data_IF_332580081376
#
_entry.id   IF_332580081376
#
_cell.length_a   1.000
_cell.length_b   1.000
_cell.length_c   1.000
_cell.angle_alpha   90.00
_cell.angle_beta   90.00
_cell.angle_gamma   90.00
#
_symmetry.space_group_name_H-M   'P 1'
#
loop_
_entity.id
_entity.type
_entity.pdbx_description
1 polymer ?
#
# COMPACT_ATOMS: atom_id res chain seq x y z
N UNK A 1 -33.91 -13.72 -3.72
CA UNK A 1 -32.89 -13.23 -4.47
C UNK A 1 -31.67 -13.11 -3.46
N UNK A 2 -30.54 -13.43 -4.62
CA UNK A 2 -28.80 -13.45 -3.92
C UNK A 2 -28.70 -12.39 -3.27
N UNK A 3 -27.61 -12.43 -2.00
CA UNK A 3 -27.16 -11.22 -1.70
C UNK A 3 -26.46 -10.43 -2.28
N UNK A 4 -26.57 -9.09 -3.09
CA UNK A 4 -25.77 -9.03 -3.90
C UNK A 4 -24.19 -8.38 -3.20
N UNK A 5 -24.46 -7.33 -1.94
CA UNK A 5 -23.42 -6.91 -0.97
C UNK A 5 -22.27 -8.59 -1.20
N UNK A 6 -22.75 -9.71 0.00
CA UNK A 6 -22.24 -10.78 -0.37
C UNK A 6 -21.29 -11.15 -1.35
N UNK A 7 -21.95 -11.24 -2.16
CA UNK A 7 -21.44 -11.78 -3.70
C UNK A 7 -20.47 -10.86 -4.26
N UNK A 8 -20.89 -9.66 -4.33
CA UNK A 8 -19.92 -8.12 -4.74
C UNK A 8 -18.68 -7.96 -3.90
N UNK A 9 -18.76 -8.54 -2.41
CA UNK A 9 -17.53 -8.79 -1.02
C UNK A 9 -16.66 -10.14 -1.35
N UNK A 10 -17.15 -10.52 -1.98
CA UNK A 10 -16.40 -11.92 -2.62
C UNK A 10 -15.84 -12.13 -3.48
N UNK A 11 -16.28 -11.27 -4.69
CA UNK A 11 -15.51 -11.13 -5.65
C UNK A 11 -14.02 -10.05 -5.54
N UNK A 12 -14.19 -8.96 -4.64
CA UNK A 12 -13.23 -7.76 -4.26
C UNK A 12 -12.29 -8.84 -3.74
N UNK A 13 -12.53 -9.98 -2.69
CA UNK A 13 -11.78 -10.20 -1.77
C UNK A 13 -10.96 -11.40 -2.99
N UNK A 14 -11.65 -12.27 -3.58
CA UNK A 14 -10.92 -13.26 -4.70
C UNK A 14 -10.08 -12.19 -5.70
N UNK A 15 -10.54 -11.37 -6.33
CA UNK A 15 -9.70 -10.02 -7.01
C UNK A 15 -7.82 -9.85 -6.48
N UNK A 16 -8.24 -9.75 -4.89
CA UNK A 16 -6.96 -9.53 -4.00
C UNK A 16 -5.86 -10.61 -3.50
N UNK A 17 -6.43 -12.11 -3.74
CA UNK A 17 -5.65 -13.07 -3.26
C UNK A 17 -4.29 -13.45 -3.68
N UNK A 18 -4.15 -13.25 -5.18
CA UNK A 18 -2.76 -12.92 -5.69
C UNK A 18 -1.66 -12.12 -5.12
N UNK A 19 -2.14 -11.16 -4.60
CA UNK A 19 -1.20 -9.68 -4.08
C UNK A 19 -1.25 -9.53 -2.39
N UNK A 20 -2.54 -10.22 -1.89
CA UNK A 20 -2.42 -9.66 -0.46
C UNK A 20 -2.33 -10.88 0.59
N UNK A 21 -2.86 -12.50 -0.12
CA UNK A 21 -3.59 -13.73 0.56
C UNK A 21 -2.73 -14.88 -0.37
N UNK A 22 -1.85 -15.18 0.04
CA UNK A 22 -0.75 -15.78 -0.45
C UNK A 22 -1.93 -17.36 -0.03
N UNK A 23 -2.07 -18.00 -1.04
CA UNK A 23 -2.55 -19.10 -0.38
C UNK A 23 -1.70 -20.19 0.07
N UNK A 24 -1.89 -21.01 1.12
CA UNK A 24 -0.92 -21.55 1.90
C UNK A 24 -0.84 -22.83 1.55
N UNK A 25 -1.93 -23.54 0.93
CA UNK A 25 -2.17 -24.79 0.15
C UNK A 25 -2.18 -24.25 -1.29
N UNK A 26 -1.32 -25.21 -2.87
CA UNK A 26 -1.49 -24.90 -3.66
C UNK A 26 -2.45 -25.95 -4.45
N UNK A 27 -2.98 -26.85 -3.67
CA UNK A 27 -4.43 -27.59 -4.71
C UNK A 27 -5.56 -26.63 -3.57
N UNK A 28 -5.73 -25.19 -3.49
CA UNK A 28 -7.15 -25.05 -3.13
C UNK A 28 -7.46 -24.12 -4.01
N UNK A 29 -8.34 -23.83 -5.20
CA UNK A 29 -8.72 -23.32 -5.90
C UNK A 29 -9.02 -21.74 -5.63
N UNK A 30 -7.61 -20.86 -6.05
CA UNK A 30 -8.27 -19.42 -5.64
C UNK A 30 -9.19 -19.01 -5.97
N UNK A 31 -9.84 -19.49 -7.28
CA UNK A 31 -11.03 -18.84 -7.26
C UNK A 31 -12.46 -19.06 -6.29
N UNK A 32 -12.38 -20.06 -5.32
CA UNK A 32 -13.31 -20.53 -4.31
C UNK A 32 -12.69 -20.42 -2.86
N UNK A 33 -11.63 -19.65 -2.38
CA UNK A 33 -11.31 -19.69 -1.14
C UNK A 33 -12.21 -18.77 -0.72
N UNK A 34 -12.59 -17.76 -0.75
CA UNK A 34 -13.65 -17.18 -0.03
C UNK A 34 -14.84 -17.25 -0.45
N UNK A 35 -15.58 -17.32 0.85
CA UNK A 35 -17.18 -17.06 1.11
C UNK A 35 -17.61 -16.21 1.78
N UNK A 36 -18.65 -15.42 1.28
CA UNK A 36 -19.33 -14.16 1.92
C UNK A 36 -20.60 -14.69 2.61
N UNK A 37 -21.07 -14.81 3.60
CA UNK A 37 -22.70 -15.06 3.95
C UNK A 37 -23.41 -13.92 5.04
N UNK A 38 -24.68 -13.89 4.76
CA UNK A 38 -24.88 -12.85 5.96
C UNK A 38 -25.31 -13.87 7.15
N UNK A 39 -24.59 -13.27 8.00
CA UNK A 39 -24.75 -14.04 9.44
C UNK A 39 -25.77 -13.69 9.90
N UNK A 40 -26.34 -12.58 10.04
CA UNK A 40 -27.26 -11.63 10.81
C UNK A 40 -27.49 -10.48 10.30
N UNK A 41 -28.93 -9.80 10.53
CA UNK A 41 -29.80 -8.54 10.08
C UNK A 41 -28.27 -7.65 9.90
N UNK A 42 -27.31 -7.25 10.45
CA UNK A 42 -26.37 -6.12 10.47
C UNK A 42 -24.95 -6.49 10.28
N UNK A 43 -24.79 -8.40 10.05
CA UNK A 43 -23.20 -8.34 9.66
C UNK A 43 -23.38 -9.73 8.59
N UNK A 44 -22.16 -9.62 7.99
CA UNK A 44 -21.92 -10.69 7.04
C UNK A 44 -20.41 -11.20 7.99
N UNK A 45 -20.72 -12.72 7.46
CA UNK A 45 -19.32 -14.11 7.94
C UNK A 45 -18.70 -13.53 6.83
N UNK A 46 -17.28 -13.39 6.52
CA UNK A 46 -15.77 -13.69 5.95
C UNK A 46 -15.25 -15.18 5.88
N UNK A 47 -15.74 -16.78 5.67
CA UNK A 47 -14.90 -17.26 5.34
C UNK A 47 -13.49 -17.34 4.30
N UNK A 48 -12.55 -18.44 5.42
CA UNK A 48 -11.76 -18.25 4.15
C UNK A 48 -11.04 -19.84 4.31
N UNK A 49 -10.98 -20.85 3.42
CA UNK A 49 -10.41 -21.93 3.49
C UNK A 49 -9.14 -22.22 4.70
N UNK A 50 -8.30 -21.26 4.52
CA UNK A 50 -7.03 -21.71 5.37
C UNK A 50 -7.25 -21.45 6.51
N UNK A 51 -8.46 -21.21 7.07
CA UNK A 51 -9.07 -20.23 8.46
C UNK A 51 -10.48 -21.07 8.77
N UNK A 52 -10.60 -22.41 8.20
CA UNK A 52 -12.51 -22.50 8.34
C UNK A 52 -13.41 -22.17 9.18
N UNK A 53 -12.16 -22.35 10.83
CA UNK A 53 -13.00 -22.51 12.22
C UNK A 53 -13.07 -21.11 12.66
N UNK A 54 -12.56 -19.83 11.70
CA UNK A 54 -12.32 -18.61 12.42
C UNK A 54 -12.88 -17.59 11.59
N UNK A 55 -14.38 -17.69 10.96
CA UNK A 55 -14.51 -16.26 10.15
C UNK A 55 -14.64 -15.26 10.35
N UNK A 56 -14.28 -13.80 9.81
CA UNK A 56 -14.35 -12.96 10.47
C UNK A 56 -15.85 -11.92 10.02
N UNK A 57 -16.44 -11.52 11.20
CA UNK A 57 -17.36 -10.83 10.94
C UNK A 57 -17.41 -9.18 10.60
N UNK A 58 -18.17 -9.06 9.57
CA UNK A 58 -17.92 -7.39 9.20
C UNK A 58 -19.41 -6.92 9.30
N UNK A 59 -19.38 -5.38 9.75
CA UNK A 59 -20.94 -4.78 9.53
C UNK A 59 -21.35 -4.94 8.09
N UNK A 60 -22.43 -4.91 7.85
CA UNK A 60 -23.20 -4.76 6.75
C UNK A 60 -23.22 -3.01 6.13
N UNK A 61 -23.09 -2.73 7.18
CA UNK A 61 -22.85 -0.90 6.76
C UNK A 61 -21.70 -0.83 5.75
N UNK A 62 -20.42 -1.54 6.23
CA UNK A 62 -19.04 -0.99 5.86
C UNK A 62 -19.03 -1.59 3.81
N UNK A 63 -19.67 -2.80 3.78
CA UNK A 63 -20.13 -3.18 2.09
C UNK A 63 -20.77 -2.37 1.61
N UNK A 64 -21.83 -1.44 1.90
CA UNK A 64 -22.72 -0.63 1.20
C UNK A 64 -21.62 0.69 1.08
N UNK A 65 -20.72 1.29 2.06
CA UNK A 65 -19.95 2.29 1.51
C UNK A 65 -18.57 2.18 0.36
N UNK A 66 -18.98 2.55 -0.50
CA UNK A 66 -18.47 2.66 -1.64
C UNK A 66 -16.81 2.77 -1.60
N UNK A 67 -16.22 3.65 -0.27
CA UNK A 67 -14.73 3.98 0.07
C UNK A 67 -14.26 3.40 1.06
N UNK A 68 -14.76 2.21 1.26
CA UNK A 68 -14.48 0.95 1.89
C UNK A 68 -13.61 0.07 1.38
N UNK A 69 -12.31 0.41 2.22
CA UNK A 69 -11.02 -1.06 1.45
C UNK A 69 -11.62 -2.29 1.84
N UNK A 70 -12.22 -3.26 1.89
CA UNK A 70 -12.29 -4.42 2.32
C UNK A 70 -11.08 -4.69 1.85
N UNK A 71 -10.34 -4.88 1.09
CA UNK A 71 -9.25 -5.96 1.27
C UNK A 71 -8.53 -5.39 1.94
N UNK A 72 -7.94 -4.52 2.38
CA UNK A 72 -7.11 -4.08 3.12
C UNK A 72 -7.66 -4.27 4.55
N UNK A 73 -8.90 -3.98 4.64
CA UNK A 73 -9.29 -4.28 6.34
C UNK A 73 -9.46 -6.13 6.73
N UNK A 74 -9.50 -6.52 5.75
CA UNK A 74 -9.47 -8.35 5.67
C UNK A 74 -8.47 -8.55 6.14
N UNK A 75 -7.26 -7.95 5.24
CA UNK A 75 -5.38 -7.99 5.50
C UNK A 75 -5.29 -8.05 6.69
N UNK A 76 -5.45 -6.55 7.61
CA UNK A 76 -5.31 -6.02 9.17
C UNK A 76 -5.82 -6.98 9.98
N UNK A 77 -7.79 -7.63 10.26
CA UNK A 77 -8.22 -8.37 10.70
C UNK A 77 -7.69 -9.77 10.77
N UNK A 78 -7.13 -10.31 9.68
CA UNK A 78 -6.89 -11.75 9.67
C UNK A 78 -4.94 -12.48 10.25
N UNK A 79 -4.48 -10.88 9.47
CA UNK A 79 -3.20 -11.74 10.03
C UNK A 79 -2.37 -10.52 10.66
N UNK A 80 -2.53 -9.24 11.15
CA UNK A 80 -2.18 -8.52 12.24
C UNK A 80 -2.30 -9.32 13.75
N UNK A 81 -3.33 -9.69 13.90
CA UNK A 81 -3.91 -10.50 14.97
C UNK A 81 -3.43 -11.80 15.22
N UNK A 82 -2.11 -11.92 14.48
CA UNK A 82 -1.06 -12.98 15.61
C UNK A 82 -0.70 -12.94 17.07
N UNK A 83 -1.45 -13.21 17.94
CA UNK A 83 -0.66 -13.03 19.13
C UNK A 83 0.47 -13.23 19.25
N UNK A 84 1.43 -12.70 19.76
CA UNK A 84 2.76 -13.00 19.76
C UNK A 84 2.21 -13.97 20.73
N UNK A 85 2.46 -15.51 20.67
CA UNK A 85 2.49 -16.30 21.12
C UNK A 85 3.99 -16.08 21.89
N UNK A 86 4.34 -15.54 22.73
CA UNK A 86 5.59 -15.50 23.38
C UNK A 86 5.63 -17.01 23.82
N UNK A 87 6.20 -17.66 23.30
CA UNK A 87 6.74 -19.22 22.84
C UNK A 87 8.08 -18.81 24.07
N UNK A 88 7.80 -18.95 25.39
CA UNK A 88 8.98 -18.58 25.97
C UNK A 88 10.23 -19.33 25.55
N UNK A 89 10.98 -19.19 26.43
CA UNK A 89 12.24 -20.01 25.88
C UNK A 89 12.14 -21.01 26.13
N UNK A 90 12.51 -21.88 24.83
CA UNK A 90 12.35 -23.32 24.89
C UNK A 90 13.18 -23.79 25.78
N UNK A 91 13.06 -23.92 27.48
CA UNK A 91 13.68 -24.71 28.27
C UNK A 91 14.07 -26.37 27.56
N UNK A 92 15.16 -26.68 27.26
CA UNK A 92 15.36 -27.91 26.98
C UNK A 92 15.66 -29.02 27.98
N UNK A 93 15.54 -28.79 28.76
CA UNK A 93 15.11 -29.69 29.87
C UNK A 93 13.82 -29.94 30.57
N UNK A 94 13.15 -30.91 29.87
CA UNK A 94 12.61 -31.98 30.39
C UNK A 94 11.46 -33.07 29.82
N UNK A 95 12.26 -33.75 29.09
CA UNK A 95 12.32 -35.12 28.25
C UNK A 95 12.21 -36.26 30.22
N UNK A 96 11.30 -36.05 30.99
CA UNK A 96 10.96 -37.61 31.20
C UNK A 96 9.56 -37.28 32.18
N UNK A 97 8.54 -37.93 31.92
CA UNK A 97 7.62 -38.59 32.42
C UNK A 97 6.29 -38.27 31.93
N UNK A 98 6.07 -39.62 31.13
CA UNK A 98 5.30 -40.97 32.14
C UNK A 98 3.40 -40.40 31.60
N UNK A 99 3.00 -40.95 31.41
CA UNK A 99 1.47 -41.38 30.86
C UNK A 99 0.74 -40.98 32.01
N UNK A 100 -0.34 -40.07 31.51
CA UNK A 100 -1.89 -40.59 32.59
C UNK A 100 -3.02 -40.04 31.57
N UNK A 101 -3.39 -41.27 31.04
CA UNK A 101 -4.87 -41.35 30.86
C UNK A 101 -5.40 -40.71 31.52
N UNK A 102 -6.83 -39.64 31.40
CA UNK A 102 -8.22 -40.07 31.87
C UNK A 102 -9.49 -39.44 30.83
N UNK A 103 -10.42 -39.36 31.13
CA UNK A 103 -11.38 -38.73 30.00
C UNK A 103 -12.52 -37.93 30.71
N UNK A 104 -13.29 -37.42 30.01
CA UNK A 104 -14.55 -36.69 29.92
C UNK A 104 -14.73 -35.49 30.90
N UNK A 105 -15.02 -34.23 30.40
CA UNK A 105 -15.68 -33.78 30.94
C UNK A 105 -16.37 -32.33 29.68
N UNK A 106 -17.99 -32.99 30.00
CA UNK A 106 -18.53 -31.90 29.58
C UNK A 106 -18.73 -30.59 30.12
N UNK A 107 -18.85 -29.37 29.66
CA UNK A 107 -18.87 -27.91 30.58
C UNK A 107 -19.90 -27.46 29.39
N UNK A 108 -21.20 -27.24 29.23
CA UNK A 108 -22.12 -26.63 28.95
C UNK A 108 -22.10 -25.34 30.15
N UNK A 109 -22.08 -23.89 29.08
CA UNK A 109 -22.15 -22.93 30.35
C UNK A 109 -23.09 -21.67 29.12
N UNK A 110 -24.27 -21.96 29.08
CA UNK A 110 -24.94 -20.30 27.99
C UNK A 110 -24.88 -18.98 29.35
N UNK A 111 -24.69 -18.25 28.95
CA UNK A 111 -25.20 -16.77 29.72
C UNK A 111 -25.11 -15.83 28.78
N UNK A 112 -26.40 -15.76 28.60
CA UNK A 112 -27.62 -14.55 28.33
C UNK A 112 -27.11 -13.98 29.05
N UNK A 113 -26.77 -12.22 29.11
CA UNK A 113 -27.50 -11.12 29.40
C UNK A 113 -27.81 -9.95 28.67
N UNK A 114 -28.66 -9.39 29.16
CA UNK A 114 -29.82 -8.92 28.55
C UNK A 114 -29.43 -7.08 29.06
N UNK A 115 -29.61 -6.73 27.87
CA UNK A 115 -29.90 -4.88 27.70
C UNK A 115 -29.68 -4.39 29.27
N UNK A 116 -29.49 -2.99 28.35
CA UNK A 116 -29.58 -1.75 29.51
C UNK A 116 -29.61 -0.91 28.29
N UNK A 117 -30.70 -0.05 27.77
CA UNK A 117 -30.63 0.83 27.58
C UNK A 117 -30.70 2.34 28.20
N UNK A 118 -30.02 3.32 27.02
CA UNK A 118 -29.93 4.60 27.31
C UNK A 118 -29.84 5.30 25.89
N UNK A 119 -31.54 5.57 25.88
CA UNK A 119 -31.74 6.98 24.92
C UNK A 119 -30.89 7.65 25.54
N UNK A 120 -30.60 8.92 24.65
CA UNK A 120 -30.50 10.52 24.73
C UNK A 120 -31.33 11.48 23.59
N UNK A 121 -32.07 11.69 24.47
CA UNK A 121 -33.04 12.82 23.85
C UNK A 121 -32.18 13.76 23.19
N UNK A 122 -31.71 14.28 22.30
CA UNK A 122 -30.92 16.14 22.20
C UNK A 122 -32.47 16.76 21.75
N UNK A 123 -32.54 17.48 22.55
CA UNK A 123 -33.71 18.56 22.16
C UNK A 123 -33.38 19.42 21.21
N UNK A 124 -34.02 19.90 20.42
CA UNK A 124 -33.99 21.23 19.90
C UNK A 124 -34.75 22.31 20.30
N UNK A 125 -34.28 23.61 20.79
CA UNK A 125 -34.74 24.90 20.94
C UNK A 125 -33.81 25.78 20.44
N UNK A 126 -33.90 26.62 19.07
CA UNK A 126 -34.81 28.09 18.70
C UNK A 126 -33.68 28.54 19.82
N UNK A 127 -32.65 29.70 19.19
CA UNK A 127 -33.39 31.15 19.06
C UNK A 127 -32.58 32.40 18.01
N UNK A 128 -32.88 32.79 17.35
CA UNK A 128 -32.19 33.81 16.50
C UNK A 128 -32.41 35.16 17.19
N UNK A 129 -31.37 36.08 16.88
CA UNK A 129 -31.54 37.31 17.33
C UNK A 129 -30.97 38.18 15.84
N UNK A 130 -32.36 39.10 15.40
CA UNK A 130 -31.56 39.94 14.71
C UNK A 130 -30.75 41.04 15.44
N UNK A 131 -29.74 41.31 14.78
CA UNK A 131 -29.58 43.01 15.01
C UNK A 131 -29.45 43.90 13.68
N UNK A 132 -29.76 44.75 13.13
CA UNK A 132 -29.99 45.44 12.01
C UNK A 132 -28.49 46.61 12.06
N UNK A 133 -28.04 47.13 11.00
CA UNK A 133 -27.60 48.83 11.05
C UNK A 133 -26.04 48.91 11.15
N UNK A 134 -25.80 49.21 10.09
CA UNK A 134 -24.65 50.39 9.57
C UNK A 134 -23.26 50.30 10.25
N UNK A 135 -22.53 49.88 9.06
CA UNK A 135 -21.90 51.23 8.61
C UNK A 135 -21.09 51.23 7.31
N UNK A 136 -21.01 52.37 6.81
CA UNK A 136 -20.83 52.84 5.63
C UNK A 136 -19.22 53.18 5.38
N UNK A 137 -18.61 52.75 4.99
CA UNK A 137 -16.98 53.27 4.91
C UNK A 137 -16.83 52.64 3.04
N UNK A 138 -16.82 53.75 2.22
CA UNK A 138 -16.29 53.88 1.18
C UNK A 138 -14.62 53.91 1.22
N UNK A 139 -13.98 53.20 0.97
CA UNK A 139 -12.59 53.25 0.52
C UNK A 139 -12.38 52.18 -0.32
N UNK A 140 -12.32 52.79 -1.69
CA UNK A 140 -11.77 51.73 -3.01
C UNK A 140 -10.51 51.66 -3.04
N UNK A 141 -9.78 49.97 -2.67
CA UNK A 141 -8.73 49.70 -2.61
C UNK A 141 -8.93 48.50 -3.35
N UNK A 142 -8.48 48.48 -4.99
CA UNK A 142 -8.55 47.53 -6.49
C UNK A 142 -7.50 46.24 -6.02
N UNK A 143 -8.14 45.53 -4.60
CA UNK A 143 -7.48 44.29 -4.91
C UNK A 143 -8.20 43.77 -6.14
N UNK A 144 -7.72 43.18 -6.99
CA UNK A 144 -7.89 42.22 -8.47
C UNK A 144 -7.56 41.22 -7.88
N UNK A 145 -9.22 40.44 -7.24
CA UNK A 145 -9.53 38.85 -7.07
C UNK A 145 -9.25 38.43 -8.34
N UNK A 146 -7.89 38.66 -8.84
CA UNK A 146 -7.75 37.28 -10.12
C UNK A 146 -8.37 35.89 -9.36
N UNK A 147 -9.82 35.70 -9.76
CA UNK A 147 -10.48 34.46 -9.62
C UNK A 147 -9.66 33.62 -10.37
N UNK A 148 -8.40 32.63 -10.08
CA UNK A 148 -8.24 31.60 -10.98
C UNK A 148 -9.14 30.77 -11.68
N UNK A 149 -9.53 31.43 -12.39
CA UNK A 149 -10.88 30.90 -13.52
C UNK A 149 -10.13 29.68 -14.52
N UNK A 150 -9.51 28.99 -14.03
CA UNK A 150 -9.49 27.98 -14.36
C UNK A 150 -9.64 26.39 -13.79
N UNK A 151 -10.48 25.94 -14.60
CA UNK A 151 -11.18 24.34 -14.20
C UNK A 151 -9.22 23.13 -14.12
N UNK A 152 -8.90 23.85 -12.64
CA UNK A 152 -8.34 22.64 -11.93
C UNK A 152 -8.51 21.73 -11.95
N UNK A 153 -8.08 20.73 -13.12
CA UNK A 153 -8.53 19.26 -12.87
C UNK A 153 -8.28 18.45 -11.48
N UNK A 154 -9.32 17.66 -11.33
CA UNK A 154 -8.85 16.87 -10.51
C UNK A 154 -7.81 16.09 -9.93
N UNK A 155 -7.05 15.52 -11.45
CA UNK A 155 -5.79 15.48 -10.76
C UNK A 155 -4.91 16.13 -10.59
N UNK A 156 -5.10 17.72 -11.12
CA UNK A 156 -3.97 18.91 -10.61
C UNK A 156 -4.35 19.34 -9.32
N UNK A 157 -5.48 19.11 -8.64
CA UNK A 157 -5.81 19.05 -7.20
C UNK A 157 -5.33 18.21 -6.22
N UNK A 158 -5.37 17.08 -6.79
CA UNK A 158 -5.11 16.03 -6.27
C UNK A 158 -3.54 15.80 -6.05
N UNK A 159 -2.67 16.60 -7.34
CA UNK A 159 -0.99 16.88 -7.14
C UNK A 159 -0.63 17.71 -6.02
N UNK A 160 -1.43 19.03 -6.19
CA UNK A 160 -0.85 19.71 -4.85
C UNK A 160 -1.52 19.25 -3.51
N UNK A 161 -2.54 18.57 -3.38
CA UNK A 161 -2.79 17.73 -1.98
C UNK A 161 -1.25 16.88 -2.42
N UNK A 162 -0.95 16.03 -2.99
CA UNK A 162 -0.28 15.19 -2.73
C UNK A 162 1.24 15.70 -2.43
N UNK A 163 1.29 16.62 -3.23
CA UNK A 163 2.79 17.33 -2.73
C UNK A 163 2.98 18.23 -1.78
N UNK A 164 1.77 18.55 -0.78
CA UNK A 164 1.43 19.33 -0.12
C UNK A 164 1.60 18.43 1.62
N UNK A 165 1.76 17.22 1.10
CA UNK A 165 1.78 16.27 1.58
C UNK A 165 0.15 15.94 2.99
N UNK A 166 -0.97 16.54 2.25
CA UNK A 166 -1.99 16.53 3.17
C UNK A 166 -3.32 14.77 2.79
N UNK A 167 -2.52 14.56 1.84
CA UNK A 167 -3.34 13.04 1.45
C UNK A 167 -2.45 12.16 1.61
N UNK A 168 -3.17 10.98 2.59
CA UNK A 168 -2.42 9.53 3.11
C UNK A 168 -2.61 9.08 1.80
N UNK A 169 -2.08 8.26 0.64
CA UNK A 169 -2.61 7.31 -0.33
C UNK A 169 -1.81 5.99 0.24
N UNK A 170 -2.56 4.74 0.76
CA UNK A 170 -2.25 3.59 1.04
C UNK A 170 -1.40 3.01 0.36
N UNK A 171 -0.27 2.60 0.88
CA UNK A 171 0.66 2.07 0.28
C UNK A 171 0.67 0.31 0.07
N UNK A 172 0.78 0.16 -1.34
CA UNK A 172 0.71 -1.02 -1.56
C UNK A 172 2.07 -1.79 -2.29
N UNK A 173 2.58 -2.32 -1.74
CA UNK A 173 4.35 -3.20 -2.07
C UNK A 173 4.18 -4.30 -2.50
N UNK A 174 3.63 -4.80 -3.64
CA UNK A 174 3.68 -6.29 -4.02
C UNK A 174 3.39 -6.15 -5.47
N UNK A 175 4.11 -6.57 -6.21
CA UNK A 175 3.86 -7.06 -7.53
C UNK A 175 4.32 -6.10 -8.59
N UNK A 176 4.99 -4.68 -8.17
CA UNK A 176 4.95 -3.54 -8.96
C UNK A 176 6.40 -4.24 -9.47
N UNK A 177 6.24 -4.88 -11.08
CA UNK A 177 7.74 -5.01 -12.12
C UNK A 177 7.63 -3.17 -12.12
N UNK A 178 7.21 -2.61 -12.51
CA UNK A 178 7.40 -1.21 -12.73
C UNK A 178 8.55 -0.42 -11.66
N UNK A 179 7.66 -0.29 -10.63
CA UNK A 179 8.42 0.35 -9.28
C UNK A 179 9.72 -0.23 -8.89
N UNK A 180 9.60 -1.95 -8.92
CA UNK A 180 11.27 -2.70 -8.87
C UNK A 180 12.30 -2.50 -9.89
N UNK A 181 11.75 -1.93 -11.50
CA UNK A 181 12.88 -1.81 -12.26
C UNK A 181 13.28 -0.34 -11.92
N UNK A 182 12.52 0.59 -11.79
CA UNK A 182 12.81 1.98 -11.62
C UNK A 182 13.80 1.92 -10.20
N UNK A 183 13.49 1.45 -9.46
CA UNK A 183 14.48 1.23 -7.99
C UNK A 183 15.71 1.10 -8.56
N UNK A 184 15.83 -0.34 -9.37
CA UNK A 184 16.76 -0.72 -9.42
C UNK A 184 17.47 0.08 -10.26
N UNK A 185 17.29 0.71 -11.16
CA UNK A 185 17.95 1.78 -12.15
C UNK A 185 18.06 2.88 -11.63
N UNK A 186 17.21 3.44 -10.63
CA UNK A 186 17.88 4.68 -9.94
C UNK A 186 19.43 4.20 -9.01
N UNK A 187 19.21 3.19 -8.31
CA UNK A 187 20.34 2.32 -7.36
C UNK A 187 21.45 2.39 -8.35
N UNK A 188 21.38 2.04 -9.28
CA UNK A 188 22.58 1.95 -10.24
C UNK A 188 23.34 3.58 -10.70
N UNK A 189 22.81 4.32 -10.22
CA UNK A 189 23.40 5.56 -10.35
C UNK A 189 24.02 5.90 -9.01
N UNK A 190 25.68 6.54 -8.85
CA UNK A 190 26.52 6.41 -8.12
C UNK A 190 26.09 7.36 -7.22
N UNK A 191 25.85 9.15 -7.44
CA UNK A 191 25.44 10.41 -7.58
C UNK A 191 24.55 11.25 -8.15
N UNK A 192 23.72 11.36 -7.89
CA UNK A 192 22.48 12.47 -7.97
C UNK A 192 23.38 13.97 -8.00
N UNK A 193 22.66 15.00 -8.86
CA UNK A 193 22.77 16.29 -8.02
C UNK A 193 22.64 17.20 -7.01
N UNK A 194 23.13 17.40 -6.07
CA UNK A 194 22.58 18.02 -4.55
C UNK A 194 23.77 16.66 -3.87
N UNK A 195 24.04 15.44 -4.14
CA UNK A 195 24.54 14.88 -3.31
C UNK A 195 25.81 15.19 -2.48
N UNK A 196 25.95 15.01 -1.15
CA UNK A 196 26.95 15.34 -0.58
C UNK A 196 28.01 14.50 -0.66
N UNK A 197 28.31 14.25 -1.97
CA UNK A 197 29.44 13.28 -1.89
C UNK A 197 29.25 11.52 -2.32
N UNK A 198 30.01 10.47 -1.89
CA UNK A 198 30.21 9.41 -1.95
C UNK A 198 29.34 8.53 -0.73
N UNK A 199 28.10 8.23 -0.83
CA UNK A 199 27.59 7.45 0.41
C UNK A 199 27.64 6.48 0.26
N UNK A 200 28.35 5.29 1.05
CA UNK A 200 28.27 4.24 1.80
C UNK A 200 26.69 4.08 1.75
N UNK A 201 25.50 3.76 0.98
CA UNK A 201 24.43 3.30 1.50
C UNK A 201 24.34 2.02 2.08
N UNK A 202 24.50 1.60 3.32
CA UNK A 202 23.36 0.16 4.02
C UNK A 202 22.30 0.16 3.74
N UNK A 203 21.27 0.98 3.26
CA UNK A 203 19.95 0.96 2.77
C UNK A 203 19.51 1.45 1.36
N UNK A 204 18.73 0.90 0.76
CA UNK A 204 18.33 1.22 -0.59
C UNK A 204 17.76 2.83 -0.63
N UNK A 205 18.95 3.68 -1.42
CA UNK A 205 18.41 5.11 -2.03
C UNK A 205 17.43 5.54 -1.88
N UNK A 206 16.27 4.82 -2.69
CA UNK A 206 14.90 5.02 -3.29
C UNK A 206 13.62 4.14 -2.62
N UNK A 207 12.87 4.66 -2.40
CA UNK A 207 11.99 3.96 -2.41
C UNK A 207 10.50 4.26 -3.40
N UNK A 208 10.23 3.03 -4.10
CA UNK A 208 9.38 3.67 -5.30
C UNK A 208 8.35 3.05 -5.26
N UNK A 209 6.72 3.69 -5.51
CA UNK A 209 6.14 2.70 -5.11
C UNK A 209 4.65 3.43 -5.96
N UNK A 210 4.00 2.77 -6.60
CA UNK A 210 2.66 3.56 -7.35
C UNK A 210 1.77 4.31 -6.43
N UNK A 211 1.39 5.59 -6.51
CA UNK A 211 0.98 6.70 -5.71
C UNK A 211 -0.48 6.91 -6.03
N UNK A 212 -0.74 6.77 -7.71
CA UNK A 212 -2.09 7.12 -8.50
C UNK A 212 -2.16 5.64 -9.40
N UNK A 213 -3.82 5.53 -10.16
CA UNK A 213 -3.45 4.19 -11.27
C UNK A 213 -2.29 4.81 -12.51
N UNK A 214 -1.79 5.44 -12.78
CA UNK A 214 -1.02 6.05 -13.58
C UNK A 214 0.22 6.67 -13.11
N UNK A 215 0.38 6.57 -11.57
CA UNK A 215 1.96 7.83 -11.23
C UNK A 215 2.69 6.77 -10.03
N UNK A 216 3.99 7.13 -10.37
CA UNK A 216 4.64 6.26 -9.57
C UNK A 216 5.60 7.39 -8.43
N UNK A 217 5.34 7.59 -7.45
CA UNK A 217 5.98 7.97 -6.51
C UNK A 217 7.77 7.49 -6.29
N UNK A 218 8.64 8.27 -6.21
CA UNK A 218 9.94 8.13 -5.90
C UNK A 218 10.32 8.76 -4.90
N UNK A 219 10.73 7.76 -3.72
CA UNK A 219 10.88 9.19 -2.40
C UNK A 219 12.59 8.79 -2.11
N UNK A 220 13.60 9.47 -2.45
CA UNK A 220 14.66 9.66 -2.64
C UNK A 220 15.02 10.29 -0.67
N UNK A 221 15.55 9.17 -0.14
CA UNK A 221 15.29 9.13 0.75
C UNK A 221 16.94 10.09 1.40
N UNK A 222 18.20 10.48 0.50
CA UNK A 222 18.86 10.87 0.71
C UNK A 222 18.48 12.81 1.20
N UNK A 223 17.94 13.24 0.12
CA UNK A 223 17.04 14.20 -0.02
C UNK A 223 16.33 14.43 0.54
N UNK A 224 15.65 13.60 1.29
CA UNK A 224 13.92 13.82 1.57
C UNK A 224 13.08 14.48 0.61
N UNK A 225 13.01 14.15 -0.77
CA UNK A 225 12.47 14.06 -1.95
C UNK A 225 11.51 13.34 -2.58
N UNK A 226 10.49 13.71 -2.88
CA UNK A 226 9.52 12.76 -3.31
C UNK A 226 8.94 13.21 -5.18
N UNK A 227 9.31 12.70 -6.03
CA UNK A 227 9.12 12.79 -7.14
C UNK A 227 8.11 11.83 -7.58
N UNK A 228 7.54 12.19 -8.61
CA UNK A 228 6.28 11.65 -9.49
C UNK A 228 6.61 11.17 -10.75
N UNK A 229 6.21 10.13 -10.91
CA UNK A 229 6.52 9.81 -12.69
C UNK A 229 5.69 8.99 -13.43
N UNK A 230 5.14 9.57 -14.53
CA UNK A 230 3.82 8.61 -14.83
C UNK A 230 4.25 7.31 -15.36
N UNK A 231 2.86 6.84 -15.63
CA UNK A 231 3.75 4.91 -16.06
C UNK A 231 3.93 5.07 -17.32
N UNK A 232 3.55 5.93 -18.16
CA UNK A 232 3.37 6.18 -19.61
C UNK A 232 5.11 5.92 -20.18
N UNK A 233 5.41 6.96 -19.52
CA UNK A 233 7.05 7.63 -19.66
C UNK A 233 7.70 6.27 -18.96
N UNK A 234 7.44 5.94 -17.79
CA UNK A 234 8.52 4.45 -17.27
C UNK A 234 8.43 3.38 -18.04
N UNK A 235 7.78 3.36 -18.83
CA UNK A 235 7.12 2.04 -19.31
C UNK A 235 8.04 2.38 -20.90
N UNK A 236 8.25 3.44 -21.33
CA UNK A 236 9.03 4.13 -22.58
C UNK A 236 10.71 3.59 -22.41
N UNK A 237 11.17 2.36 -22.81
CA UNK A 237 12.53 2.54 -23.00
C UNK A 237 13.63 3.28 -23.48
N UNK A 238 13.16 4.30 -23.91
CA UNK A 238 13.74 5.26 -24.25
C UNK A 238 13.95 6.59 -23.15
N UNK A 239 13.19 6.47 -22.28
CA UNK A 239 12.72 7.34 -21.20
C UNK A 239 13.82 7.10 -20.10
N UNK A 240 15.23 7.88 -19.30
CA UNK A 240 16.16 7.98 -19.19
C UNK A 240 15.64 8.25 -17.25
N UNK A 241 15.26 7.26 -16.72
CA UNK A 241 14.50 8.30 -15.33
C UNK A 241 15.80 8.60 -14.60
N UNK A 242 17.11 7.56 -14.59
CA UNK A 242 18.54 8.55 -13.72
C UNK A 242 18.12 10.03 -13.82
N UNK A 243 18.26 10.25 -15.00
CA UNK A 243 18.58 11.55 -15.62
C UNK A 243 17.77 12.41 -15.22
N UNK A 244 16.18 12.20 -15.60
CA UNK A 244 15.22 12.82 -15.35
C UNK A 244 14.79 13.47 -13.87
N UNK A 245 15.52 12.36 -13.40
CA UNK A 245 15.46 12.75 -11.41
C UNK A 245 16.35 13.56 -11.28
N UNK A 246 17.32 13.50 -11.72
CA UNK A 246 18.43 14.20 -11.50
C UNK A 246 18.29 15.64 -11.82
N UNK A 247 17.81 15.90 -13.26
CA UNK A 247 17.25 17.40 -13.71
C UNK A 247 16.54 17.65 -12.07
N UNK A 248 15.25 16.98 -11.93
CA UNK A 248 14.71 17.43 -10.80
C UNK A 248 15.31 18.09 -9.93
N UNK A 249 16.02 16.75 -9.12
CA UNK A 249 16.95 17.07 -7.60
C UNK A 249 17.76 18.58 -8.03
N UNK A 250 18.42 18.66 -9.61
CA UNK A 250 19.46 20.04 -9.50
C UNK A 250 18.18 20.95 -9.41
N UNK A 251 16.58 21.05 -9.94
CA UNK A 251 15.91 22.19 -9.99
C UNK A 251 15.60 22.79 -8.93
N UNK A 252 15.24 21.47 -7.72
CA UNK A 252 14.91 21.85 -6.63
C UNK A 252 16.16 22.40 -5.47
N UNK A 253 17.51 22.06 -5.78
CA UNK A 253 18.67 22.64 -5.32
C UNK A 253 19.08 23.67 -5.85
N UNK A 254 18.31 24.53 -6.51
CA UNK A 254 18.85 25.34 -7.53
C UNK A 254 20.03 25.59 -7.98
N UNK A 255 20.89 24.29 -8.51
CA UNK A 255 22.28 23.62 -9.00
C UNK A 255 21.86 23.46 -10.66
N UNK A 256 23.05 23.84 -11.05
CA UNK A 256 22.91 23.33 -12.62
C UNK A 256 23.27 21.97 -13.12
N UNK A 257 22.93 21.44 -13.53
CA UNK A 257 23.24 20.22 -14.08
C UNK A 257 24.44 19.64 -14.45
N UNK A 258 25.22 18.76 -14.02
CA UNK A 258 26.39 18.57 -14.53
C UNK A 258 26.58 18.52 -16.15
N UNK A 259 27.55 18.79 -16.95
CA UNK A 259 27.72 18.10 -18.56
C UNK A 259 27.58 17.06 -18.69
N UNK A 260 28.38 16.14 -17.62
CA UNK A 260 28.36 14.70 -17.63
C UNK A 260 27.17 13.75 -17.40
N UNK A 261 26.02 14.21 -17.12
CA UNK A 261 24.88 13.53 -17.22
C UNK A 261 24.45 14.05 -18.54
N UNK A 262 24.22 15.15 -19.19
CA UNK A 262 23.63 14.99 -20.49
C UNK A 262 24.75 14.48 -21.50
N UNK A 263 25.89 13.88 -21.12
CA UNK A 263 26.69 13.15 -22.13
C UNK A 263 26.74 11.34 -21.60
N UNK A 264 26.14 10.87 -20.74
CA UNK A 264 25.86 9.71 -20.62
C UNK A 264 24.73 9.23 -21.12
N UNK A 265 24.16 9.84 -21.73
CA UNK A 265 22.60 9.27 -23.14
C UNK A 265 22.98 8.20 -23.37
N UNK A 266 24.23 8.28 -24.00
CA UNK A 266 24.37 7.47 -25.11
C UNK A 266 24.91 6.31 -25.00
N UNK A 267 25.61 6.14 -23.49
CA UNK A 267 26.72 4.28 -23.27
C UNK A 267 26.10 3.26 -22.71
N UNK A 268 25.28 3.60 -21.85
CA UNK A 268 24.89 2.55 -20.91
C UNK A 268 23.69 1.28 -21.16
N UNK A 269 22.74 1.78 -21.94
CA UNK A 269 21.72 0.39 -22.65
C UNK A 269 21.88 -0.01 -23.74
N UNK A 270 23.00 0.02 -24.58
CA UNK A 270 23.72 -0.50 -25.41
C UNK A 270 23.97 -2.21 -25.21
N UNK A 271 23.81 -2.52 -23.87
CA UNK A 271 24.65 -4.20 -23.87
C UNK A 271 23.84 -3.89 -22.11
N UNK A 272 22.83 -4.49 -21.80
CA UNK A 272 22.15 -5.73 -20.82
C UNK A 272 23.38 -6.77 -20.90
N UNK A 273 24.14 -7.14 -20.31
CA UNK A 273 24.91 -8.18 -20.24
C UNK A 273 24.28 -9.36 -20.52
N UNK A 274 24.26 -9.65 -21.79
CA UNK A 274 23.56 -11.17 -21.84
C UNK A 274 24.01 -11.77 -20.88
N UNK A 275 23.41 -12.32 -20.25
CA UNK A 275 22.73 -13.22 -18.50
C UNK A 275 23.93 -14.88 -19.42
N UNK A 276 25.12 -14.65 -19.58
CA UNK A 276 25.78 -15.72 -19.94
C UNK A 276 25.12 -16.88 -19.12
N UNK A 277 24.59 -17.94 -20.80
CA UNK A 277 24.06 -18.96 -20.40
C UNK A 277 25.63 -20.18 -20.31
N UNK A 278 25.86 -20.11 -19.24
CA UNK A 278 26.95 -20.77 -18.78
C UNK A 278 26.73 -22.43 -19.00
N UNK A 279 26.50 -22.72 -19.83
CA UNK A 279 26.68 -24.13 -20.06
C UNK A 279 28.09 -24.84 -20.16
N UNK A 280 29.18 -24.57 -18.89
CA UNK A 280 29.96 -25.15 -18.69
C UNK A 280 29.98 -26.65 -17.98
N UNK A 281 29.79 -27.31 -19.58
CA UNK A 281 30.05 -28.81 -19.36
C UNK A 281 31.24 -29.09 -17.99
N UNK A 282 31.22 -30.03 -17.04
CA UNK A 282 32.12 -30.49 -16.74
C UNK A 282 33.31 -31.44 -17.47
N UNK A 283 34.05 -31.07 -17.38
CA UNK A 283 34.94 -32.29 -18.23
C UNK A 283 35.53 -32.94 -17.74
N UNK A 284 35.22 -34.63 -17.95
CA UNK A 284 35.32 -35.30 -17.06
C UNK A 284 36.69 -35.72 -16.96
N UNK A 285 37.12 -36.14 -15.66
CA UNK A 285 38.63 -36.84 -15.27
C UNK A 285 38.96 -38.04 -16.57
N UNK A 286 40.46 -37.71 -17.46
CA UNK A 286 41.36 -37.94 -18.17
C UNK A 286 41.89 -38.87 -17.49
N UNK A 287 41.54 -40.26 -17.35
CA UNK A 287 42.90 -41.29 -17.04
C UNK A 287 43.77 -41.80 -17.70
N UNK A 288 45.10 -41.34 -17.83
CA UNK A 288 45.83 -42.27 -18.40
C UNK A 288 46.73 -43.35 -17.97
N UNK A 289 46.67 -44.24 -18.56
CA UNK A 289 47.48 -45.82 -18.37
C UNK A 289 49.31 -45.49 -17.81
#
# INVERSE_FOLDING_TARGET
MGDAYAYNAMLVLRSGIQTLYQTRDPLVDDDLQFTVVSASDTTYHIHNDDFEDRPLTIPKTYLVNPYFDLGHWYLIHRYHTRPIVDDGPDDPSDIDSEYTENPDLDIYTESESEASHHSLEISAHHEAPDTSSNSDSEEDDELSETSPSGDVSVEEINWELGCAGKRIIPWKDIGDLLGNRVSKILNAYDEFPGDPGTIKLEKPRFKVRRALDKKWAVDGLVHQSLTYFDAEDLRNPEFQIGLEYGRRCAQMKGIKVPASWDAQIHESYGEYPRMGTDSGSPRGPSFSK
#
